data_IF_189767217380
#
_entry.id   IF_189767217380
#
_cell.length_a   1.000
_cell.length_b   1.000
_cell.length_c   1.000
_cell.angle_alpha   90.00
_cell.angle_beta   90.00
_cell.angle_gamma   90.00
#
_symmetry.space_group_name_H-M   'P 1'
#
loop_
_entity.id
_entity.type
_entity.pdbx_description
1 polymer ?
#
# COMPACT_ATOMS: atom_id res chain seq x y z
N UNK A 1 -14.06 -33.01 0.68
CA UNK A 1 -15.35 -33.42 0.06
C UNK A 1 -14.79 -34.24 -1.18
N UNK A 2 -13.99 -33.42 -2.21
CA UNK A 2 -13.67 -34.36 -3.41
C UNK A 2 -13.43 -35.52 -2.99
N UNK A 3 -12.19 -36.11 -2.20
CA UNK A 3 -11.58 -37.01 -2.28
C UNK A 3 -12.98 -38.24 -1.69
N UNK A 4 -13.59 -37.83 -1.28
CA UNK A 4 -14.98 -38.34 -0.81
C UNK A 4 -15.94 -39.03 -1.70
N UNK A 5 -15.88 -37.81 -2.24
CA UNK A 5 -17.15 -37.84 -4.03
C UNK A 5 -15.99 -38.36 -4.91
N UNK A 6 -14.83 -38.92 -4.90
CA UNK A 6 -13.61 -39.53 -5.96
C UNK A 6 -13.77 -38.99 -7.14
N UNK A 7 -13.99 -37.69 -7.27
CA UNK A 7 -13.80 -36.15 -7.92
C UNK A 7 -12.16 -36.36 -8.63
N UNK A 8 -11.50 -36.36 -7.56
CA UNK A 8 -9.81 -36.41 -7.16
C UNK A 8 -9.79 -37.84 -6.82
N UNK A 9 -8.94 -38.42 -7.35
CA UNK A 9 -8.40 -39.97 -6.93
C UNK A 9 -6.64 -39.63 -6.37
N UNK A 10 -6.05 -40.79 -5.89
CA UNK A 10 -4.98 -40.57 -5.52
C UNK A 10 -4.17 -39.94 -4.38
N UNK A 11 -5.36 -39.63 -3.79
CA UNK A 11 -4.85 -38.84 -2.37
C UNK A 11 -5.09 -39.86 -1.34
N UNK A 12 -3.93 -40.06 -0.69
CA UNK A 12 -4.23 -41.38 1.09
C UNK A 12 -4.63 -40.82 1.96
N UNK A 13 -3.99 -39.95 2.74
CA UNK A 13 -4.39 -39.01 3.85
C UNK A 13 -3.92 -37.57 3.71
N UNK A 14 -4.69 -36.79 4.14
CA UNK A 14 -4.63 -34.94 5.05
C UNK A 14 -4.21 -34.71 6.13
N UNK A 15 -2.74 -33.67 6.59
CA UNK A 15 -2.46 -33.94 7.80
C UNK A 15 -1.86 -32.22 7.99
N UNK A 16 -2.63 -31.41 8.67
CA UNK A 16 -1.95 -30.12 9.10
C UNK A 16 -1.17 -29.84 9.82
N UNK A 17 0.14 -29.83 9.82
CA UNK A 17 1.86 -29.59 10.27
C UNK A 17 2.30 -28.19 10.53
N UNK A 18 1.40 -27.60 10.59
CA UNK A 18 1.14 -25.83 11.10
C UNK A 18 1.79 -25.35 12.31
N UNK A 19 2.51 -24.77 12.67
CA UNK A 19 2.84 -24.51 13.82
C UNK A 19 3.33 -22.70 13.84
N UNK A 20 3.86 -22.77 15.09
CA UNK A 20 4.49 -21.17 15.16
C UNK A 20 5.16 -20.47 14.09
N UNK A 21 6.23 -21.42 13.64
CA UNK A 21 7.21 -20.99 12.74
C UNK A 21 6.73 -20.82 11.61
N UNK A 22 5.99 -21.78 10.93
CA UNK A 22 4.95 -21.63 9.78
C UNK A 22 3.67 -22.92 9.27
N UNK A 23 3.03 -22.18 8.31
CA UNK A 23 2.17 -23.44 7.88
C UNK A 23 2.56 -23.75 7.02
N UNK A 24 1.66 -25.16 6.80
CA UNK A 24 2.33 -26.64 6.55
C UNK A 24 1.28 -27.70 6.26
N UNK A 25 1.06 -28.10 5.25
CA UNK A 25 -0.61 -28.54 4.69
C UNK A 25 0.50 -29.62 3.81
N UNK A 26 0.27 -31.50 4.66
CA UNK A 26 0.83 -32.14 3.83
C UNK A 26 -0.39 -33.23 2.90
N UNK A 27 -0.23 -33.03 2.00
CA UNK A 27 -1.46 -34.25 1.33
C UNK A 27 -0.11 -35.29 0.51
N UNK A 28 -0.88 -36.90 1.33
CA UNK A 28 -0.05 -37.74 1.13
C UNK A 28 -0.52 -38.43 -0.25
N UNK A 29 0.26 -39.16 -0.90
CA UNK A 29 -0.28 -39.67 -2.22
C UNK A 29 -0.12 -41.22 -1.96
N UNK A 30 -1.25 -41.88 -2.31
CA UNK A 30 -0.88 -43.46 -2.62
C UNK A 30 -0.13 -43.92 -3.31
N UNK A 31 0.48 -44.92 -2.99
CA UNK A 31 1.80 -45.81 -3.72
C UNK A 31 1.67 -45.91 -5.16
N UNK A 32 0.65 -46.12 -5.43
CA UNK A 32 0.20 -46.75 -7.06
C UNK A 32 -0.01 -45.11 -7.83
N UNK A 33 -0.36 -44.29 -7.50
CA UNK A 33 -0.89 -42.87 -8.32
C UNK A 33 0.73 -42.41 -8.61
N UNK A 34 0.39 -41.84 -10.10
CA UNK A 34 1.34 -40.68 -10.24
C UNK A 34 0.96 -39.06 -9.23
N UNK A 35 1.95 -38.73 -8.90
CA UNK A 35 1.81 -37.38 -8.17
C UNK A 35 1.54 -36.47 -8.75
N UNK A 36 2.02 -36.19 -9.75
CA UNK A 36 1.81 -34.98 -10.64
C UNK A 36 0.68 -34.99 -11.41
N UNK A 37 0.18 -36.31 -11.65
CA UNK A 37 -1.46 -36.25 -12.18
C UNK A 37 -2.54 -35.49 -10.73
N UNK A 38 -2.46 -35.80 -9.46
CA UNK A 38 -2.85 -35.42 -8.35
C UNK A 38 -2.74 -34.34 -8.22
N UNK A 39 -1.85 -33.46 -8.43
CA UNK A 39 -0.97 -32.18 -8.29
C UNK A 39 -2.03 -31.25 -9.42
N UNK A 40 -1.97 -31.74 -10.25
CA UNK A 40 -2.92 -30.90 -11.59
C UNK A 40 -4.42 -30.96 -11.51
N UNK A 41 -5.00 -32.43 -11.19
CA UNK A 41 -6.25 -32.07 -10.49
C UNK A 41 -6.49 -31.57 -9.50
N UNK A 42 -5.52 -31.15 -8.56
CA UNK A 42 -5.81 -30.56 -7.44
C UNK A 42 -5.79 -28.88 -7.98
N UNK A 43 -4.81 -28.49 -8.84
CA UNK A 43 -4.69 -27.32 -9.28
C UNK A 43 -6.31 -26.77 -9.91
N UNK A 44 -6.94 -27.82 -10.93
CA UNK A 44 -8.11 -27.63 -11.39
C UNK A 44 -9.26 -27.52 -10.59
N UNK A 45 -9.65 -28.31 -9.73
CA UNK A 45 -10.58 -28.92 -8.95
C UNK A 45 -10.54 -28.15 -7.62
N UNK A 46 -9.81 -27.27 -7.04
CA UNK A 46 -9.61 -26.45 -5.28
C UNK A 46 -9.05 -25.57 -5.66
N UNK A 47 -9.03 -24.65 -4.59
CA UNK A 47 -8.91 -22.94 -4.73
C UNK A 47 -7.16 -22.67 -4.24
N UNK A 48 -6.39 -23.77 -5.04
CA UNK A 48 -4.68 -23.51 -5.18
C UNK A 48 -4.83 -22.92 -6.15
N UNK A 49 -5.08 -22.88 -7.20
CA UNK A 49 -5.46 -21.89 -8.49
C UNK A 49 -6.24 -20.82 -8.50
N UNK A 50 -6.17 -19.77 -8.62
CA UNK A 50 -7.25 -18.65 -8.58
C UNK A 50 -6.49 -17.88 -9.57
N UNK A 51 -7.63 -17.17 -10.50
CA UNK A 51 -7.68 -16.21 -11.22
C UNK A 51 -8.01 -14.89 -10.78
N UNK A 52 -7.18 -13.63 -10.46
CA UNK A 52 -7.41 -12.57 -10.08
C UNK A 52 -7.62 -11.64 -11.37
N UNK A 53 -8.66 -11.11 -11.16
CA UNK A 53 -9.33 -9.77 -12.26
C UNK A 53 -9.28 -8.73 -11.86
N UNK A 54 -7.97 -8.64 -12.25
CA UNK A 54 -7.09 -6.61 -12.78
C UNK A 54 -7.89 -5.96 -13.16
N UNK A 55 -8.31 -5.41 -12.42
CA UNK A 55 -9.01 -3.70 -12.66
C UNK A 55 -8.80 -2.42 -12.71
N UNK A 56 -8.07 -1.58 -13.08
CA UNK A 56 -7.95 -0.17 -12.44
C UNK A 56 -8.51 0.84 -12.92
N UNK A 57 -9.66 0.72 -12.19
CA UNK A 57 -10.53 2.47 -11.98
C UNK A 57 -10.19 2.89 -10.79
N UNK A 58 -10.08 4.53 -10.94
CA UNK A 58 -10.31 5.38 -10.36
C UNK A 58 -10.84 6.63 -10.49
N UNK A 59 -11.14 7.72 -9.18
CA UNK A 59 -11.70 8.91 -9.92
C UNK A 59 -10.42 9.52 -10.27
N UNK A 60 -10.65 10.43 -11.44
CA UNK A 60 -9.47 11.65 -12.03
C UNK A 60 -11.23 12.73 -12.14
N UNK A 61 -10.33 13.70 -11.46
CA UNK A 61 -11.57 14.91 -11.25
C UNK A 61 -12.51 14.56 -11.23
N UNK A 62 -13.00 13.98 -10.40
CA UNK A 62 -14.13 13.97 -9.92
C UNK A 62 -15.20 12.07 -10.79
N UNK A 63 -14.40 12.14 -11.87
CA UNK A 63 -15.00 11.27 -12.95
C UNK A 63 -14.25 9.83 -12.81
N UNK A 64 -14.98 8.86 -13.06
CA UNK A 64 -14.60 7.42 -12.85
C UNK A 64 -13.95 7.59 -13.80
N UNK A 65 -12.53 6.90 -14.49
CA UNK A 65 -11.71 6.83 -15.44
C UNK A 65 -10.54 5.65 -15.34
N UNK A 66 -10.35 4.59 -16.30
CA UNK A 66 -9.64 3.48 -16.36
C UNK A 66 -8.25 4.25 -16.44
N UNK A 67 -7.41 3.48 -15.85
CA UNK A 67 -5.92 4.54 -15.53
C UNK A 67 -4.82 3.39 -15.74
N UNK A 68 -3.96 3.57 -16.81
CA UNK A 68 -2.95 3.02 -17.06
C UNK A 68 -1.76 3.53 -16.15
N UNK A 69 -0.93 2.72 -15.93
CA UNK A 69 0.37 3.15 -15.02
C UNK A 69 1.10 4.22 -14.84
N UNK A 70 1.25 5.12 -16.15
CA UNK A 70 1.68 6.12 -16.40
C UNK A 70 0.90 7.39 -15.66
N UNK A 71 -0.38 7.26 -16.13
CA UNK A 71 -1.18 8.27 -15.76
C UNK A 71 -1.62 8.12 -13.75
N UNK A 72 -1.17 7.11 -13.46
CA UNK A 72 -1.11 6.92 -11.70
C UNK A 72 0.02 7.74 -11.39
N UNK A 73 0.95 7.50 -11.96
CA UNK A 73 2.20 8.11 -11.49
C UNK A 73 2.40 9.40 -11.90
N UNK A 74 1.88 9.98 -12.95
CA UNK A 74 1.80 11.02 -13.34
C UNK A 74 0.94 12.05 -12.42
N UNK A 75 -0.44 11.17 -11.89
CA UNK A 75 -1.12 12.23 -10.67
C UNK A 75 -0.68 12.13 -9.35
N UNK A 76 0.40 11.65 -9.51
CA UNK A 76 0.74 10.98 -7.93
C UNK A 76 2.35 12.10 -7.56
N UNK A 77 2.90 12.60 -8.85
CA UNK A 77 3.96 13.27 -8.98
C UNK A 77 3.74 14.59 -9.41
N UNK A 78 2.25 14.78 -9.39
CA UNK A 78 1.52 16.50 -9.56
C UNK A 78 0.91 16.77 -7.74
N UNK A 79 0.26 15.18 -7.92
CA UNK A 79 0.10 16.02 -6.40
C UNK A 79 1.11 16.44 -5.42
N UNK A 80 2.04 15.52 -5.46
CA UNK A 80 3.47 15.39 -4.38
C UNK A 80 3.74 16.99 -4.90
N UNK A 81 4.00 16.85 -5.88
CA UNK A 81 4.81 18.86 -6.40
C UNK A 81 3.53 19.99 -5.55
N UNK A 82 2.22 20.18 -5.70
CA UNK A 82 1.71 21.02 -5.55
C UNK A 82 2.00 21.00 -3.80
N UNK A 83 1.73 19.69 -2.95
CA UNK A 83 1.89 19.87 -2.00
C UNK A 83 3.16 20.38 -1.04
N UNK A 84 4.38 20.11 -1.99
CA UNK A 84 5.76 20.58 -1.06
C UNK A 84 5.53 21.90 -1.45
N UNK A 85 4.95 22.47 -2.65
CA UNK A 85 5.03 24.19 -3.12
C UNK A 85 4.34 24.77 -1.93
N UNK A 86 3.20 24.59 -1.76
CA UNK A 86 1.63 24.71 -0.69
C UNK A 86 2.84 24.79 0.63
N UNK A 87 3.38 23.68 1.12
CA UNK A 87 4.19 23.84 2.22
C UNK A 87 5.39 24.54 2.51
N UNK A 88 6.22 24.72 1.25
CA UNK A 88 7.45 26.00 1.32
C UNK A 88 6.60 27.50 0.97
N UNK A 89 5.02 28.18 0.78
CA UNK A 89 5.27 28.70 0.44
C UNK A 89 4.36 29.41 2.15
N UNK A 90 3.84 28.49 3.03
CA UNK A 90 3.44 28.11 4.02
C UNK A 90 4.70 28.63 5.08
N UNK A 91 5.58 28.11 4.91
CA UNK A 91 6.88 28.15 5.73
C UNK A 91 7.74 29.58 5.46
N UNK A 92 7.19 29.59 4.23
CA UNK A 92 8.02 31.15 4.04
C UNK A 92 7.37 32.23 4.45
N UNK A 93 5.68 32.50 4.25
CA UNK A 93 5.18 33.48 5.00
C UNK A 93 5.43 33.37 6.60
N UNK A 94 5.57 32.12 7.36
CA UNK A 94 5.50 31.99 8.66
C UNK A 94 7.45 32.43 8.53
N UNK A 95 8.32 32.37 8.38
CA UNK A 95 9.30 32.73 8.28
C UNK A 95 9.81 34.55 8.36
N UNK A 96 8.79 35.32 7.27
CA UNK A 96 8.89 36.15 7.14
C UNK A 96 8.15 37.13 8.36
N UNK A 97 6.83 36.75 8.53
CA UNK A 97 6.43 36.96 10.03
C UNK A 97 7.17 37.20 11.07
N UNK A 98 7.72 35.59 11.00
CA UNK A 98 8.83 36.12 12.14
C UNK A 98 10.09 36.87 12.16
N UNK A 99 10.88 37.26 10.95
CA UNK A 99 11.15 38.32 10.64
C UNK A 99 10.75 39.69 11.08
N UNK A 100 10.05 39.76 10.44
CA UNK A 100 9.22 41.05 10.62
C UNK A 100 9.19 41.66 12.33
N UNK A 101 8.82 40.71 12.96
CA UNK A 101 8.39 40.88 14.23
C UNK A 101 10.00 40.78 14.80
N UNK A 102 11.33 40.32 14.51
CA UNK A 102 12.14 40.68 14.95
C UNK A 102 12.95 41.66 14.83
N UNK A 103 12.59 42.52 13.42
CA UNK A 103 13.06 43.36 13.16
C UNK A 103 12.51 44.71 13.73
N UNK A 104 11.63 44.91 13.92
CA UNK A 104 10.57 45.82 15.34
C UNK A 104 11.29 45.49 16.54
N UNK A 105 11.59 44.35 17.05
CA UNK A 105 11.66 43.74 18.50
C UNK A 105 13.70 44.85 18.26
N UNK A 106 14.40 44.46 17.34
CA UNK A 106 15.70 44.77 17.33
C UNK A 106 15.57 46.42 17.29
N UNK A 107 14.83 47.31 16.74
CA UNK A 107 14.75 48.48 16.77
C UNK A 107 14.23 49.28 17.85
N UNK A 108 13.69 48.85 18.71
CA UNK A 108 13.02 48.78 19.89
C UNK A 108 14.05 48.92 20.81
N UNK A 109 14.88 48.02 21.07
CA UNK A 109 15.80 47.46 22.01
C UNK A 109 17.25 48.66 21.63
N UNK A 110 17.51 48.63 20.42
CA UNK A 110 18.47 49.82 20.35
C UNK A 110 17.88 51.01 20.64
N UNK A 111 16.72 51.75 20.63
CA UNK A 111 15.80 52.53 21.74
C UNK A 111 15.53 52.78 23.09
N UNK A 112 16.11 51.99 23.61
CA UNK A 112 14.99 51.47 24.51
C UNK A 112 14.93 52.15 25.78
N UNK A 113 15.97 53.70 26.27
CA UNK A 113 16.19 54.31 26.99
C UNK A 113 15.02 55.34 26.49
N UNK A 114 14.43 55.85 25.23
CA UNK A 114 13.76 57.12 25.17
C UNK A 114 12.26 56.21 25.21
N UNK A 115 12.21 54.90 25.29
CA UNK A 115 10.69 54.29 25.34
C UNK A 115 10.16 54.16 26.53
N UNK A 116 11.41 54.01 27.54
CA UNK A 116 10.87 53.94 29.53
C UNK A 116 10.82 54.86 29.96
N UNK A 117 11.14 56.35 29.27
CA UNK A 117 10.35 57.61 29.82
C UNK A 117 9.21 58.39 29.40
N UNK A 118 8.46 57.72 28.15
CA UNK A 118 7.33 57.68 27.25
C UNK A 118 5.92 57.20 28.51
#
# INVERSE_FOLDING_TARGET
ELVKEKRVEGISALRDESDKDGMRIVIEVKRDAVGEVVLNNLYALTQLQVTFGINMVALHQGQPKLLNLKDILEAFVRHRREVVTRRTIFELRKARDRAHILEALAIALANIDPIIEL
#
